data_IF_866701254092
#
_entry.id   IF_866701254092
#
_cell.length_a   1.000
_cell.length_b   1.000
_cell.length_c   1.000
_cell.angle_alpha   90.00
_cell.angle_beta   90.00
_cell.angle_gamma   90.00
#
_symmetry.space_group_name_H-M   'P 1'
#
loop_
_entity.id
_entity.type
_entity.pdbx_description
1 polymer ?
#
# COMPACT_ATOMS: atom_id res chain seq x y z
N UNK A 1 4.68 4.06 -9.96
CA UNK A 1 3.95 3.59 -9.46
C UNK A 1 2.96 4.24 -8.13
N UNK A 2 1.95 4.52 -7.95
CA UNK A 2 0.68 5.63 -7.27
C UNK A 2 -0.59 4.89 -6.71
N UNK A 3 -0.61 5.00 -5.81
CA UNK A 3 -2.66 4.61 -5.70
C UNK A 3 -3.48 4.75 -6.14
N UNK A 4 -4.64 5.09 -6.44
CA UNK A 4 -5.39 5.64 -7.51
C UNK A 4 -6.04 6.71 -6.45
N UNK A 5 -6.70 7.62 -6.93
CA UNK A 5 -7.40 8.37 -6.04
C UNK A 5 -8.76 7.86 -5.60
N UNK A 6 -9.21 8.45 -4.50
CA UNK A 6 -10.60 8.03 -4.17
C UNK A 6 -10.68 6.55 -2.62
N UNK A 7 -8.92 6.75 -2.44
CA UNK A 7 -8.70 5.77 -1.20
C UNK A 7 -8.15 6.39 -0.21
N UNK A 8 -8.70 6.17 1.36
CA UNK A 8 -8.32 6.63 2.07
C UNK A 8 -7.36 5.34 3.32
N UNK A 9 -6.17 5.50 3.86
CA UNK A 9 -5.79 5.05 4.94
C UNK A 9 -6.13 5.70 6.03
N UNK A 10 -6.55 4.49 6.86
CA UNK A 10 -7.25 4.50 7.99
C UNK A 10 -6.79 4.06 9.57
N UNK A 11 -6.36 4.59 10.63
CA UNK A 11 -5.72 3.62 11.68
C UNK A 11 -7.03 3.14 12.78
N UNK A 12 -6.90 2.93 12.70
CA UNK A 12 -7.92 1.99 14.41
C UNK A 12 -7.60 1.08 15.39
N UNK A 13 -7.43 1.19 16.19
CA UNK A 13 -6.27 0.77 17.79
C UNK A 13 -5.42 0.98 17.03
N UNK A 14 -4.93 -0.49 16.89
CA UNK A 14 -3.75 -0.96 16.37
C UNK A 14 -4.00 -1.31 14.90
N UNK A 15 -5.10 -1.54 14.13
CA UNK A 15 -5.43 -1.91 12.72
C UNK A 15 -5.68 -1.25 11.62
N UNK A 16 -4.80 -1.20 10.52
CA UNK A 16 -5.48 -0.14 9.60
C UNK A 16 -6.32 -0.24 8.34
N UNK A 17 -6.32 0.39 8.08
CA UNK A 17 -8.03 -0.04 6.92
C UNK A 17 -7.72 1.26 5.70
N UNK A 18 -7.90 0.77 4.53
CA UNK A 18 -7.96 1.57 3.37
C UNK A 18 -9.47 1.53 3.19
N UNK A 19 -10.37 2.59 2.97
CA UNK A 19 -11.81 2.81 2.55
C UNK A 19 -12.11 3.77 1.55
N UNK A 20 -12.65 3.14 0.68
CA UNK A 20 -12.64 4.14 -0.44
C UNK A 20 -13.85 5.13 -0.27
N UNK A 21 -13.60 6.15 -0.70
CA UNK A 21 -14.53 7.77 -0.64
C UNK A 21 -14.85 8.27 -1.42
N UNK A 22 -15.63 9.11 -1.70
CA UNK A 22 -16.55 9.87 -3.06
C UNK A 22 -16.89 8.68 -4.01
N UNK A 23 -16.80 8.70 -5.40
CA UNK A 23 -16.46 7.73 -6.48
C UNK A 23 -16.03 6.14 -6.61
N UNK A 24 -15.05 6.36 -5.55
CA UNK A 24 -14.90 4.89 -5.59
C UNK A 24 -15.21 3.91 -4.83
N UNK A 25 -16.69 4.34 -3.60
CA UNK A 25 -17.20 3.76 -2.71
C UNK A 25 -18.40 3.64 -3.06
N UNK A 26 -18.83 4.13 -4.74
CA UNK A 26 -19.43 2.80 -5.95
C UNK A 26 -19.02 2.20 -6.24
N UNK A 27 -18.05 2.06 -6.84
CA UNK A 27 -17.82 1.15 -7.20
C UNK A 27 -17.07 -0.27 -6.90
N UNK A 28 -15.99 0.10 -5.32
CA UNK A 28 -15.08 -0.94 -4.35
C UNK A 28 -15.68 -0.85 -3.46
N UNK A 29 -16.46 -1.99 -3.10
CA UNK A 29 -17.17 -2.78 -1.78
C UNK A 29 -16.27 -3.58 -1.00
N UNK A 30 -16.53 -2.46 -0.14
CA UNK A 30 -15.64 -3.13 1.10
C UNK A 30 -14.35 -2.38 1.99
N UNK A 31 -13.80 -3.12 2.84
CA UNK A 31 -12.30 -2.72 3.16
C UNK A 31 -10.93 -3.55 3.30
N UNK A 32 -10.15 -2.85 3.20
CA UNK A 32 -8.68 -3.63 2.74
C UNK A 32 -8.32 -2.82 3.93
N UNK A 33 -7.86 -4.43 4.77
CA UNK A 33 -6.83 -4.53 6.12
C UNK A 33 -5.69 -4.46 5.80
N UNK A 34 -4.85 -4.03 6.62
CA UNK A 34 -3.35 -3.70 6.59
C UNK A 34 -2.78 -4.20 7.58
N UNK A 35 -1.47 -4.31 7.75
CA UNK A 35 -1.03 -4.70 8.74
C UNK A 35 0.41 -3.12 8.59
N UNK A 36 1.31 -3.12 9.30
CA UNK A 36 2.55 -1.80 9.47
C UNK A 36 3.10 -2.04 8.79
N UNK A 37 3.70 -2.84 7.68
CA UNK A 37 4.26 -2.71 6.73
C UNK A 37 3.34 -2.37 5.44
N UNK A 38 2.50 -3.21 4.81
CA UNK A 38 1.72 -2.70 4.42
C UNK A 38 1.59 -1.14 4.23
N UNK A 39 0.80 -1.16 5.38
CA UNK A 39 0.65 0.49 5.88
C UNK A 39 1.56 1.61 5.27
N UNK A 40 2.66 0.93 5.90
CA UNK A 40 4.11 1.59 5.69
C UNK A 40 4.07 1.84 3.86
N UNK A 41 4.01 0.62 2.96
CA UNK A 41 4.24 0.91 1.85
C UNK A 41 2.95 1.54 1.26
N UNK A 42 1.67 1.51 2.15
CA UNK A 42 0.75 2.61 1.47
C UNK A 42 1.32 3.90 1.17
N UNK A 43 1.57 4.25 2.47
CA UNK A 43 1.81 5.86 2.30
C UNK A 43 3.17 5.87 1.11
N UNK A 44 3.81 5.23 1.51
CA UNK A 44 4.70 5.56 0.17
C UNK A 44 4.48 5.17 -1.41
N UNK A 45 3.31 5.19 -1.57
CA UNK A 45 2.70 4.91 -2.84
C UNK A 45 1.13 5.99 -2.85
N UNK A 46 0.96 6.99 -1.96
CA UNK A 46 0.45 8.29 -1.92
C UNK A 46 1.10 8.84 -2.57
N UNK A 47 2.43 8.77 -3.05
CA UNK A 47 3.16 9.84 -4.04
C UNK A 47 3.66 8.81 -5.15
N UNK A 48 4.40 9.07 -6.13
CA UNK A 48 4.82 8.60 -7.44
C UNK A 48 6.27 8.10 -6.75
N UNK A 49 6.21 7.04 -6.94
CA UNK A 49 7.12 6.11 -6.46
C UNK A 49 7.86 4.76 -7.57
N UNK A 50 9.07 4.27 -7.44
CA UNK A 50 9.35 3.21 -8.02
C UNK A 50 9.72 2.06 -6.88
N UNK A 51 9.32 0.86 -7.69
CA UNK A 51 9.31 -0.19 -6.79
C UNK A 51 10.77 -0.36 -5.96
N UNK A 52 11.68 0.01 -6.61
CA UNK A 52 13.18 0.10 -5.72
C UNK A 52 13.13 1.08 -4.60
N UNK A 53 12.51 2.53 -4.66
CA UNK A 53 12.47 3.39 -4.04
C UNK A 53 11.71 2.86 -2.36
N UNK A 54 10.78 1.77 -3.20
CA UNK A 54 10.04 1.60 -1.84
C UNK A 54 10.79 0.28 -0.85
N UNK A 55 11.48 -0.68 -2.06
CA UNK A 55 12.44 -1.23 -1.16
C UNK A 55 13.13 -1.07 -0.47
N UNK A 56 14.08 0.22 -0.95
CA UNK A 56 14.81 0.46 0.29
C UNK A 56 14.40 1.35 1.45
N UNK A 57 13.04 2.13 1.42
CA UNK A 57 12.73 2.36 2.11
C UNK A 57 12.12 1.29 3.12
N UNK A 58 11.42 0.27 2.93
CA UNK A 58 11.37 -0.87 3.90
C UNK A 58 12.12 -1.43 4.47
N UNK A 59 13.30 -1.64 3.52
CA UNK A 59 14.76 -2.45 4.45
C UNK A 59 14.78 -1.18 4.94
N UNK A 60 15.03 -0.26 4.91
CA UNK A 60 15.87 0.67 6.14
C UNK A 60 14.56 0.98 7.02
N UNK A 61 13.60 1.33 7.14
CA UNK A 61 12.57 0.99 8.04
C UNK A 61 12.42 0.22 8.99
N UNK A 62 12.63 -1.02 8.69
CA UNK A 62 12.14 -2.12 9.79
C UNK A 62 13.83 -2.96 9.61
N UNK A 63 14.89 -2.62 9.20
CA UNK A 63 15.94 -2.84 9.57
C UNK A 63 16.48 -4.50 8.65
N UNK A 64 15.42 -4.99 7.84
CA UNK A 64 15.94 -6.15 7.29
C UNK A 64 16.67 -5.72 5.51
N UNK A 65 16.97 -7.12 5.48
CA UNK A 65 17.84 -7.10 3.68
C UNK A 65 17.06 -6.98 2.82
N UNK A 66 17.55 -6.44 2.16
CA UNK A 66 16.66 -5.88 0.40
C UNK A 66 15.90 -7.35 -0.27
N UNK A 67 16.74 -8.68 -0.05
CA UNK A 67 15.78 -9.46 -0.25
C UNK A 67 14.64 -9.73 0.25
N UNK A 68 14.59 -9.93 1.67
CA UNK A 68 13.78 -9.49 2.36
C UNK A 68 12.21 -8.56 2.02
N UNK A 69 13.09 -7.35 2.01
CA UNK A 69 11.95 -6.05 1.65
C UNK A 69 11.94 -6.47 0.26
N UNK A 70 12.28 -6.90 -0.61
CA UNK A 70 11.88 -7.20 -2.10
C UNK A 70 10.24 -7.59 -2.33
N UNK A 71 10.56 -9.26 -1.45
CA UNK A 71 9.87 -9.91 -1.45
C UNK A 71 8.79 -9.45 -0.57
N UNK A 72 8.29 -8.71 0.11
CA UNK A 72 7.23 -8.35 0.99
C UNK A 72 6.42 -7.12 0.36
N UNK A 73 7.78 -6.23 -0.30
CA UNK A 73 7.09 -4.85 -1.27
C UNK A 73 6.54 -5.91 -2.46
N UNK A 74 7.16 -6.95 -3.44
CA UNK A 74 6.91 -7.43 -4.82
C UNK A 74 5.34 -7.90 -4.26
N UNK A 75 5.41 -8.86 -2.92
CA UNK A 75 3.77 -9.28 -2.76
C UNK A 75 2.47 -8.21 -2.42
N UNK A 76 2.73 -7.65 -1.94
CA UNK A 76 1.99 -6.37 -1.33
C UNK A 76 1.54 -5.74 -2.82
N UNK A 77 2.38 -5.37 -3.54
CA UNK A 77 2.47 -4.28 -5.09
C UNK A 77 1.45 -5.42 -5.56
N UNK A 78 1.54 -6.64 -5.49
CA UNK A 78 0.80 -7.87 -6.68
C UNK A 78 -0.50 -7.60 -5.89
N UNK A 79 -0.53 -7.81 -4.97
CA UNK A 79 -2.09 -7.61 -4.53
C UNK A 79 -3.24 -6.44 -4.41
N UNK A 80 -2.49 -5.00 -4.58
CA UNK A 80 -2.67 -3.81 -5.04
C UNK A 80 -2.66 -3.98 -6.57
N UNK A 81 -2.25 -4.63 -7.52
CA UNK A 81 -2.31 -4.91 -8.40
C UNK A 81 -3.48 -5.25 -8.94
N UNK A 82 -3.95 -6.75 -8.31
CA UNK A 82 -5.43 -7.37 -8.32
C UNK A 82 -6.29 -6.64 -8.01
N UNK A 83 -6.29 -6.09 -6.93
CA UNK A 83 -7.28 -5.21 -6.64
C UNK A 83 -7.75 -3.55 -7.37
N UNK A 84 -6.84 -3.69 -8.41
CA UNK A 84 -7.11 -2.67 -9.36
C UNK A 84 -6.38 -1.08 -8.48
N UNK A 85 -5.96 -1.20 -7.75
CA UNK A 85 -5.78 0.32 -6.56
C UNK A 85 -4.59 1.08 -7.16
N UNK A 86 -3.62 0.52 -8.28
CA UNK A 86 -2.80 1.30 -8.34
C UNK A 86 -3.16 2.15 -10.10
N UNK A 87 -2.55 3.74 -9.63
CA UNK A 87 -2.53 4.17 -11.31
C UNK A 87 -1.53 4.00 -11.78
N UNK A 88 -1.26 3.61 -12.83
CA UNK A 88 -0.10 3.41 -14.00
C UNK A 88 -0.47 4.31 -15.00
#
# INVERSE_FOLDING_TARGET
MKIKEGFMLRSVADNYVVVPVGKASLEFKGLINLNHVGAFIWKCLETESTLEEIINKVAKEYGIDNELATRDVTAFINKLVEAKLLDN
#
